data_IF_886913032086
#
_entry.id   IF_886913032086
#
_cell.length_a   1.000
_cell.length_b   1.000
_cell.length_c   1.000
_cell.angle_alpha   90.00
_cell.angle_beta   90.00
_cell.angle_gamma   90.00
#
_symmetry.space_group_name_H-M   'P 1'
#
loop_
_entity.id
_entity.type
_entity.pdbx_description
1 polymer ?
#
# COMPACT_ATOMS: atom_id res chain seq x y z
N UNK A 1 12.10 4.09 -6.15
CA UNK A 1 10.99 4.16 -7.22
C UNK A 1 9.77 4.18 -6.49
N UNK A 2 8.61 4.65 -5.96
CA UNK A 2 7.71 4.22 -5.24
C UNK A 2 6.17 3.89 -6.42
N UNK A 3 5.65 2.68 -6.70
CA UNK A 3 4.82 2.24 -7.23
C UNK A 3 4.06 1.54 -6.71
N UNK A 4 2.63 1.73 -6.98
CA UNK A 4 1.32 1.42 -6.67
C UNK A 4 0.44 0.83 -7.73
N UNK A 5 0.14 -0.76 -7.64
CA UNK A 5 -0.65 -1.29 -8.57
C UNK A 5 -1.61 -2.25 -7.90
N UNK A 6 -2.96 -1.72 -8.41
CA UNK A 6 -4.51 -1.78 -8.25
C UNK A 6 -4.70 -3.50 -8.64
N UNK A 7 -4.82 -4.45 -7.68
CA UNK A 7 -5.22 -5.89 -7.76
C UNK A 7 -6.27 -6.37 -8.31
N UNK A 8 -7.80 -5.22 -7.82
CA UNK A 8 -8.78 -5.45 -8.09
C UNK A 8 -9.61 -4.36 -7.75
N UNK A 9 -11.06 -4.02 -7.97
CA UNK A 9 -11.62 -3.03 -7.79
C UNK A 9 -13.08 -3.64 -7.10
N UNK A 10 -13.27 -4.68 -6.97
CA UNK A 10 -14.92 -5.38 -6.52
C UNK A 10 -14.88 -5.54 -5.22
N UNK A 11 -15.98 -4.81 -4.44
CA UNK A 11 -16.53 -5.40 -3.22
C UNK A 11 -17.50 -6.20 -3.14
N UNK A 12 -16.67 -7.24 -1.98
CA UNK A 12 -17.74 -8.50 -1.67
C UNK A 12 -17.48 -9.65 -2.75
N UNK A 13 -18.57 -9.06 -3.92
CA UNK A 13 -18.29 -10.38 -4.60
C UNK A 13 -17.58 -10.22 -5.85
N UNK A 14 -16.94 -10.94 -6.35
CA UNK A 14 -16.29 -10.89 -7.69
C UNK A 14 -17.21 -11.23 -9.06
N UNK A 15 -16.74 -10.10 -9.80
CA UNK A 15 -17.18 -10.34 -11.17
C UNK A 15 -16.54 -10.63 -12.01
N UNK A 16 -17.31 -10.78 -13.08
CA UNK A 16 -16.30 -11.63 -14.25
C UNK A 16 -15.33 -10.85 -14.70
N UNK A 17 -15.68 -9.43 -15.03
CA UNK A 17 -14.32 -8.54 -15.24
C UNK A 17 -14.02 -7.31 -13.93
N UNK A 18 -14.44 -7.69 -12.74
CA UNK A 18 -13.74 -7.32 -11.75
C UNK A 18 -13.52 -7.98 -10.33
N UNK A 19 -12.40 -8.00 -9.85
CA UNK A 19 -11.74 -9.20 -8.44
C UNK A 19 -11.77 -8.06 -7.52
N UNK A 20 -11.75 -9.15 -6.45
CA UNK A 20 -11.47 -8.33 -4.89
C UNK A 20 -10.71 -7.32 -4.78
N UNK A 21 -11.07 -6.18 -3.98
CA UNK A 21 -9.68 -4.62 -3.66
C UNK A 21 -8.62 -5.35 -3.42
N UNK A 22 -7.69 -5.39 -4.05
CA UNK A 22 -6.37 -5.15 -2.60
C UNK A 22 -5.56 -4.66 -3.63
N UNK A 23 -3.97 -3.68 -3.18
CA UNK A 23 -3.20 -3.24 -3.68
C UNK A 23 -1.68 -3.13 -3.44
N UNK A 24 -1.15 -3.58 -4.26
CA UNK A 24 0.30 -4.08 -3.95
C UNK A 24 1.66 -2.90 -4.08
N UNK A 25 2.43 -1.83 -3.38
CA UNK A 25 3.29 -1.12 -3.13
C UNK A 25 4.18 -2.00 -3.57
N UNK A 26 5.05 -1.34 -4.89
CA UNK A 26 6.25 -1.42 -5.29
C UNK A 26 7.23 -0.81 -4.44
N UNK A 27 8.31 -1.17 -3.66
CA UNK A 27 9.29 0.54 -3.33
C UNK A 27 10.86 -0.64 -2.96
N UNK A 28 11.74 0.27 -3.67
CA UNK A 28 12.96 -0.44 -3.54
C UNK A 28 13.52 -2.04 -3.77
N UNK A 29 13.08 -2.40 -4.61
CA UNK A 29 12.81 -3.81 -4.71
C UNK A 29 12.14 -4.62 -3.57
N UNK A 30 11.60 -4.50 -2.88
CA UNK A 30 10.21 -5.50 -2.34
C UNK A 30 8.64 -4.72 -2.62
N UNK A 31 8.14 -6.25 -2.45
CA UNK A 31 6.44 -5.90 -2.90
C UNK A 31 5.84 -5.65 -1.24
N UNK A 32 5.03 -4.63 -0.93
CA UNK A 32 4.03 -4.66 0.17
C UNK A 32 2.62 -5.04 -0.50
N UNK A 33 1.92 -5.83 -0.04
CA UNK A 33 0.53 -5.81 0.04
C UNK A 33 -0.49 -5.32 0.78
N UNK A 34 -1.50 -4.79 0.47
CA UNK A 34 -2.31 -4.10 1.49
C UNK A 34 -4.27 -5.41 0.86
N UNK A 35 -4.42 -6.41 1.96
CA UNK A 35 -5.59 -6.90 1.39
C UNK A 35 -5.05 -8.43 0.84
N UNK A 36 -5.58 -9.55 0.52
CA UNK A 36 -5.52 -10.30 -0.16
C UNK A 36 -6.41 -11.55 -0.08
N UNK A 37 -7.32 -10.78 -1.21
CA UNK A 37 -8.62 -11.13 -1.49
C UNK A 37 -8.46 -12.50 -2.65
N UNK A 38 -9.57 -13.35 -2.56
CA UNK A 38 -9.64 -14.37 -3.69
C UNK A 38 -9.33 -14.26 -4.74
N UNK A 39 -8.29 -14.69 -5.34
CA UNK A 39 -7.70 -14.99 -6.99
C UNK A 39 -6.21 -13.73 -7.00
N UNK A 40 -6.07 -13.50 -5.94
CA UNK A 40 -4.62 -12.10 -5.89
C UNK A 40 -3.37 -12.95 -6.35
N UNK A 41 -3.39 -14.32 -6.14
CA UNK A 41 -2.30 -15.21 -7.13
C UNK A 41 -2.30 -14.56 -8.70
N UNK A 42 -3.45 -15.06 -8.70
CA UNK A 42 -3.81 -14.66 -10.73
C UNK A 42 -3.22 -13.50 -11.01
N UNK A 43 -3.67 -12.56 -10.49
CA UNK A 43 -3.70 -11.13 -10.43
C UNK A 43 -2.15 -10.10 -10.73
N UNK A 44 -1.46 -10.65 -9.15
CA UNK A 44 -0.17 -10.42 -9.65
C UNK A 44 0.70 -11.33 -10.69
N UNK A 45 0.56 -12.64 -10.81
CA UNK A 45 1.40 -13.17 -12.19
C UNK A 45 0.64 -12.29 -13.46
N UNK A 46 -0.77 -11.74 -13.53
CA UNK A 46 -0.89 -10.66 -14.85
C UNK A 46 -0.50 -9.56 -14.33
N UNK A 47 -0.24 -9.03 -13.36
CA UNK A 47 0.97 -7.61 -13.35
C UNK A 47 2.37 -7.59 -13.40
N UNK A 48 2.65 -8.96 -13.49
CA UNK A 48 4.22 -9.06 -13.58
C UNK A 48 4.82 -8.73 -12.29
N UNK A 49 3.96 -9.28 -11.04
CA UNK A 49 4.56 -9.19 -9.82
C UNK A 49 4.83 -10.22 -9.36
N UNK A 50 6.46 -10.74 -9.08
CA UNK A 50 6.92 -11.86 -8.08
C UNK A 50 6.31 -11.94 -6.81
N UNK A 51 5.15 -12.84 -6.21
CA UNK A 51 5.04 -13.29 -5.03
C UNK A 51 6.18 -13.67 -4.27
N UNK A 52 7.12 -13.84 -4.56
CA UNK A 52 8.58 -14.01 -3.98
C UNK A 52 9.42 -12.58 -3.23
N UNK A 53 8.92 -11.79 -3.73
CA UNK A 53 9.53 -10.47 -3.58
C UNK A 53 8.37 -10.26 -2.38
N UNK A 54 7.01 -10.17 -2.06
CA UNK A 54 6.48 -10.23 -0.91
C UNK A 54 7.04 -10.11 -0.06
N UNK A 55 7.63 -9.13 0.61
CA UNK A 55 7.85 -8.76 2.07
C UNK A 55 7.06 -8.77 3.53
N UNK A 56 5.95 -7.86 3.00
CA UNK A 56 5.08 -7.59 4.00
C UNK A 56 3.63 -7.59 3.53
N UNK A 57 2.80 -7.97 4.16
CA UNK A 57 0.96 -7.88 4.08
C UNK A 57 0.60 -7.22 4.95
N UNK A 58 -0.28 -6.27 4.73
CA UNK A 58 -1.26 -5.78 5.89
C UNK A 58 -2.61 -6.10 5.07
N UNK A 59 -3.79 -6.60 6.14
CA UNK A 59 -5.07 -7.14 6.59
C UNK A 59 -5.12 -5.92 6.97
N UNK A 60 -6.81 -5.77 6.13
CA UNK A 60 -7.67 -4.44 6.95
C UNK A 60 -8.35 -4.85 7.73
N UNK A 61 -8.89 -5.78 7.41
CA UNK A 61 -9.63 -6.73 8.05
C UNK A 61 -10.27 -8.12 7.94
N UNK A 62 -11.35 -8.95 8.29
CA UNK A 62 -11.03 -10.68 7.76
C UNK A 62 -12.18 -11.21 7.48
N UNK A 63 -12.96 -9.96 6.39
CA UNK A 63 -13.76 -10.39 5.58
C UNK A 63 -13.16 -11.07 4.47
N UNK A 64 -14.01 -12.13 3.91
CA UNK A 64 -13.97 -12.86 2.86
C UNK A 64 -13.07 -12.23 1.36
N UNK A 65 -13.64 -11.66 1.35
CA UNK A 65 -12.69 -10.75 -0.24
C UNK A 65 -11.67 -9.57 0.62
N UNK A 66 -11.14 -9.60 1.58
CA UNK A 66 -9.84 -9.59 1.82
C UNK A 66 -8.98 -9.82 2.13
N UNK A 67 -9.36 -11.20 2.91
CA UNK A 67 -8.35 -12.93 3.41
C UNK A 67 -8.36 -13.80 2.87
N UNK A 68 -9.22 -14.10 1.98
CA UNK A 68 -9.52 -15.65 2.05
C UNK A 68 -8.25 -16.03 0.59
N UNK A 69 -7.88 -15.57 -0.01
CA UNK A 69 -6.27 -15.53 -0.98
C UNK A 69 -5.03 -15.63 -0.11
N UNK A 70 -5.28 -16.00 1.08
CA UNK A 70 -4.20 -15.46 2.09
C UNK A 70 -3.58 -17.02 1.60
N UNK A 71 -4.04 -18.27 2.11
CA UNK A 71 -4.14 -19.78 2.41
C UNK A 71 -3.09 -19.60 1.24
N UNK A 72 -3.82 -19.64 0.21
CA UNK A 72 -3.19 -19.90 -1.35
C UNK A 72 -1.89 -19.67 -1.88
N UNK A 73 -2.15 -18.28 -1.30
CA UNK A 73 -0.75 -17.36 -1.78
C UNK A 73 0.42 -18.12 -0.82
N UNK A 74 0.34 -18.32 0.47
CA UNK A 74 1.35 -18.98 1.35
C UNK A 74 1.78 -20.01 0.59
N UNK A 75 1.07 -20.95 0.28
CA UNK A 75 0.94 -22.60 -0.32
C UNK A 75 1.99 -22.24 -1.39
N UNK A 76 1.50 -21.69 -2.00
CA UNK A 76 2.55 -20.99 -3.28
C UNK A 76 3.44 -20.85 -3.16
N UNK A 77 3.91 -19.48 -2.49
CA UNK A 77 5.33 -19.31 -1.64
C UNK A 77 6.31 -20.44 -0.83
N UNK A 78 5.58 -21.45 -0.14
CA UNK A 78 5.73 -22.61 0.22
C UNK A 78 6.70 -23.59 -0.82
N UNK A 79 5.80 -23.86 -1.90
CA UNK A 79 5.53 -24.88 -3.06
C UNK A 79 7.29 -24.16 -3.74
N UNK A 80 7.44 -22.89 -4.16
CA UNK A 80 8.37 -22.14 -4.65
C UNK A 80 9.70 -22.22 -4.14
N UNK A 81 10.05 -22.77 -2.68
CA UNK A 81 10.64 -22.86 -1.85
C UNK A 81 11.45 -21.00 -1.60
N UNK A 82 10.05 -20.36 -0.51
CA UNK A 82 10.48 -19.31 -0.65
C UNK A 82 11.76 -19.64 1.39
N UNK A 83 12.48 -18.83 1.05
CA UNK A 83 13.48 -19.00 2.36
C UNK A 83 13.44 -17.65 3.35
N UNK A 84 13.07 -16.07 2.53
CA UNK A 84 12.85 -15.17 3.45
C UNK A 84 11.72 -14.90 4.23
N UNK A 85 11.82 -14.41 5.37
CA UNK A 85 10.52 -14.58 5.82
C UNK A 85 9.43 -12.74 5.29
N UNK A 86 8.35 -13.77 5.98
CA UNK A 86 7.15 -12.92 5.43
C UNK A 86 6.47 -12.29 7.01
N UNK A 87 6.04 -11.15 6.59
CA UNK A 87 5.84 -10.08 7.58
C UNK A 87 4.24 -9.93 7.40
N UNK A 88 3.05 -10.37 8.40
CA UNK A 88 1.54 -10.62 8.59
C UNK A 88 1.37 -9.04 9.57
N UNK A 89 0.32 -8.58 9.16
CA UNK A 89 -0.16 -7.30 10.10
C UNK A 89 -1.31 -7.46 9.54
N UNK A 90 -1.80 -7.33 10.63
CA UNK A 90 -3.69 -7.35 10.88
C UNK A 90 -4.50 -7.51 12.08
N UNK A 91 -5.70 -7.19 12.00
CA UNK A 91 -6.26 -6.90 13.42
C UNK A 91 -6.53 -7.97 14.21
N UNK A 92 -6.68 -7.72 15.85
CA UNK A 92 -6.50 -8.70 16.54
C UNK A 92 -7.14 -9.78 16.23
N UNK A 93 -5.70 -10.79 16.97
CA UNK A 93 -5.92 -12.53 16.49
C UNK A 93 -5.79 -12.71 15.28
N UNK A 94 -4.80 -12.15 14.32
CA UNK A 94 -4.77 -12.32 13.18
C UNK A 94 -3.52 -13.52 13.03
N UNK A 95 -2.90 -14.05 13.85
CA UNK A 95 -1.85 -15.56 14.03
C UNK A 95 -2.46 -16.41 14.29
N UNK A 96 -3.31 -16.41 15.02
CA UNK A 96 -4.80 -17.72 15.25
C UNK A 96 -5.71 -17.67 14.48
N UNK A 97 -6.16 -16.56 13.36
CA UNK A 97 -6.68 -17.08 12.28
C UNK A 97 -6.15 -17.17 11.08
N UNK A 98 -5.07 -16.97 10.55
CA UNK A 98 -4.41 -17.31 9.82
C UNK A 98 -3.81 -19.05 10.11
N UNK A 99 -3.37 -19.58 11.13
CA UNK A 99 -2.90 -20.60 11.77
C UNK A 99 -4.28 -21.47 11.31
N UNK A 100 -5.48 -21.45 12.01
CA UNK A 100 -6.52 -21.47 11.75
C UNK A 100 -6.88 -22.19 10.53
N UNK A 101 -6.59 -21.36 9.61
CA UNK A 101 -7.04 -21.68 8.22
C UNK A 101 -5.80 -22.46 7.60
N UNK A 102 -4.53 -22.41 8.02
CA UNK A 102 -3.66 -23.22 7.22
C UNK A 102 -3.63 -24.62 7.75
N UNK A 103 -4.28 -24.48 8.92
CA UNK A 103 -4.56 -26.02 9.35
C UNK A 103 -5.75 -26.57 8.63
N UNK A 104 -6.69 -26.01 8.72
CA UNK A 104 -7.96 -26.66 7.40
C UNK A 104 -7.45 -27.05 6.76
N UNK A 105 -6.39 -25.90 5.76
CA UNK A 105 -5.68 -26.62 4.61
C UNK A 105 -4.75 -27.85 4.67
N UNK A 106 -4.08 -27.65 5.67
CA UNK A 106 -3.15 -28.78 5.89
C UNK A 106 -1.40 -28.30 5.34
N UNK A 107 -1.53 -26.91 5.55
CA UNK A 107 -0.58 -26.09 4.65
C UNK A 107 0.51 -25.62 5.96
N UNK A 108 1.69 -26.37 5.16
CA UNK A 108 2.87 -25.91 6.79
C UNK A 108 3.89 -24.87 5.35
N UNK A 109 4.02 -23.34 6.51
CA UNK A 109 4.92 -22.61 5.73
C UNK A 109 6.06 -23.34 5.62
N UNK A 110 7.47 -23.43 5.02
CA UNK A 110 8.60 -23.64 5.22
C UNK A 110 9.98 -22.75 5.34
N UNK A 111 9.00 -21.47 5.08
CA UNK A 111 9.60 -20.27 5.76
C UNK A 111 9.13 -19.33 7.22
N UNK A 112 9.85 -18.29 7.93
CA UNK A 112 9.36 -17.94 8.84
C UNK A 112 8.21 -17.04 8.20
N UNK A 113 7.21 -16.95 9.04
CA UNK A 113 5.93 -15.98 9.00
C UNK A 113 5.99 -15.19 10.53
N UNK A 114 6.30 -13.91 10.59
CA UNK A 114 6.08 -12.88 11.72
C UNK A 114 4.96 -12.24 11.85
N UNK A 115 4.09 -12.49 12.86
CA UNK A 115 2.64 -11.84 12.89
C UNK A 115 2.98 -10.57 13.78
N UNK A 116 1.94 -9.65 13.45
CA UNK A 116 1.40 -8.48 14.60
C UNK A 116 0.40 -7.61 14.22
N UNK A 117 -0.32 -7.86 15.68
CA UNK A 117 -1.53 -7.12 15.95
C UNK A 117 -1.30 -5.12 15.58
N UNK A 118 -2.19 -5.05 14.34
CA UNK A 118 -2.69 -3.37 14.59
C UNK A 118 -2.78 -2.96 15.25
N UNK A 119 -2.67 -1.60 15.28
CA UNK A 119 -3.33 -0.42 16.63
C UNK A 119 -3.16 0.49 15.40
N UNK A 120 -3.61 1.68 16.05
CA UNK A 120 -3.87 3.49 15.44
C UNK A 120 -2.25 3.79 15.61
N UNK A 121 -1.35 4.47 14.75
CA UNK A 121 -0.59 4.53 14.35
C UNK A 121 0.80 4.21 13.27
N UNK A 122 2.04 4.36 13.80
CA UNK A 122 3.12 3.97 13.14
C UNK A 122 2.92 2.36 13.53
N UNK A 123 2.86 1.48 12.65
CA UNK A 123 2.87 -0.11 12.78
C UNK A 123 4.23 -0.26 11.85
N UNK A 124 4.85 0.29 10.77
CA UNK A 124 5.93 -0.37 10.42
C UNK A 124 6.81 0.87 10.24
N UNK A 125 8.20 0.60 10.70
CA UNK A 125 9.49 1.84 9.97
C UNK A 125 10.63 1.11 9.99
N UNK A 126 11.03 2.20 8.61
CA UNK A 126 12.61 1.77 8.22
C UNK A 126 13.44 3.26 8.06
N UNK A 127 14.40 3.15 7.95
CA UNK A 127 15.22 4.39 7.47
C UNK A 127 14.32 5.00 6.08
N UNK A 128 13.77 4.44 5.41
CA UNK A 128 13.22 4.63 4.42
C UNK A 128 11.86 5.40 4.27
N UNK A 129 10.79 4.15 4.83
CA UNK A 129 9.26 4.98 4.89
C UNK A 129 8.91 4.57 6.16
N UNK A 130 7.68 4.93 6.22
CA UNK A 130 6.58 4.29 7.89
C UNK A 130 5.80 3.77 6.77
N UNK A 131 4.65 3.15 7.45
CA UNK A 131 3.65 2.53 7.54
C UNK A 131 2.76 2.86 8.67
N UNK A 132 1.84 3.56 8.49
CA UNK A 132 0.29 3.79 9.70
C UNK A 132 -0.44 3.12 9.07
N UNK A 133 -1.41 2.61 10.39
CA UNK A 133 -2.68 2.65 10.41
C UNK A 133 -3.56 3.49 10.92
N UNK A 134 -4.59 3.48 11.02
CA UNK A 134 -5.82 4.33 11.33
C UNK A 134 -7.14 3.02 11.39
N UNK A 135 -7.75 3.16 12.87
CA UNK A 135 -9.07 2.29 13.36
C UNK A 135 -9.82 3.41 12.11
N UNK A 136 -10.57 2.39 11.42
CA UNK A 136 -11.78 3.20 10.97
C UNK A 136 -13.36 2.52 11.32
N UNK A 137 -13.88 3.33 10.92
CA UNK A 137 -15.53 2.25 11.45
C UNK A 137 -16.47 1.58 10.16
N UNK A 138 -15.93 0.26 10.65
CA UNK A 138 -16.80 -0.95 10.06
C UNK A 138 -17.52 -1.84 10.94
N UNK A 139 -18.20 -3.03 10.44
CA UNK A 139 -18.66 -4.22 11.32
C UNK A 139 -17.00 -4.97 12.30
N UNK A 140 -16.45 -5.07 11.61
CA UNK A 140 -15.17 -6.07 12.03
C UNK A 140 -14.11 -4.71 12.35
N UNK A 141 -13.43 -5.06 13.22
CA UNK A 141 -12.37 -4.28 13.51
C UNK A 141 -11.39 -4.00 12.02
N UNK A 142 -11.55 -3.16 11.73
CA UNK A 142 -11.05 -2.36 10.20
C UNK A 142 -10.08 -1.06 10.38
N UNK A 143 -9.33 -0.94 9.89
CA UNK A 143 -7.48 -0.32 9.64
C UNK A 143 -7.60 0.33 8.06
N UNK A 144 -7.46 1.47 8.08
CA UNK A 144 -6.74 2.28 6.87
C UNK A 144 -5.44 2.01 7.18
N UNK A 145 -4.74 2.17 6.19
CA UNK A 145 -3.25 2.34 6.09
C UNK A 145 -3.00 3.55 5.07
N UNK A 146 -1.40 4.14 5.77
CA UNK A 146 -0.82 5.34 4.73
C UNK A 146 0.78 4.64 4.72
N UNK A 147 1.15 4.33 3.80
CA UNK A 147 2.37 4.55 3.39
C UNK A 147 3.26 6.16 3.32
N UNK A 148 4.32 6.03 3.67
CA UNK A 148 4.87 7.97 3.72
C UNK A 148 6.64 7.63 3.75
N UNK A 149 7.12 7.68 2.48
CA UNK A 149 8.30 7.68 2.35
C UNK A 149 9.13 8.81 2.99
N UNK A 150 10.04 8.54 3.63
CA UNK A 150 10.81 9.35 4.33
C UNK A 150 11.03 10.62 3.28
N UNK A 151 11.57 11.71 3.92
CA UNK A 151 12.56 12.70 3.43
C UNK A 151 14.03 12.56 3.08
N UNK A 152 14.39 12.34 1.65
CA UNK A 152 16.09 12.48 1.71
C UNK A 152 16.46 13.80 1.62
N UNK A 153 17.32 13.73 2.29
CA UNK A 153 18.16 15.05 2.90
C UNK A 153 19.77 14.67 2.07
N UNK A 154 19.80 15.79 1.02
CA UNK A 154 20.85 15.84 0.19
C UNK A 154 20.86 14.99 -1.15
N UNK A 155 21.35 15.56 -2.01
CA UNK A 155 21.27 15.04 -2.95
C UNK A 155 23.19 14.78 -3.15
N UNK A 156 23.41 12.97 -3.57
CA UNK A 156 24.97 12.95 -4.83
C UNK A 156 25.16 13.55 -5.52
N UNK A 157 25.88 14.20 -5.34
CA UNK A 157 26.85 14.73 -6.41
C UNK A 157 28.03 13.86 -7.22
N UNK A 158 27.33 12.69 -8.19
CA UNK A 158 28.14 12.23 -8.65
C UNK A 158 29.28 13.16 -9.94
N UNK A 159 29.68 13.60 -9.94
CA UNK A 159 30.54 14.20 -10.58
C UNK A 159 31.65 14.82 -9.26
N UNK A 160 31.31 15.01 -8.18
CA UNK A 160 32.24 15.75 -7.39
C UNK A 160 32.91 14.37 -6.82
N UNK A 161 32.33 13.07 -6.91
CA UNK A 161 32.89 11.98 -6.11
C UNK A 161 33.25 11.24 -7.55
N UNK A 162 33.63 11.61 -9.16
CA UNK A 162 34.47 11.31 -9.62
C UNK A 162 35.81 11.81 -9.95
N UNK A 163 35.89 13.42 -9.29
CA UNK A 163 37.15 14.40 -9.46
C UNK A 163 37.47 13.78 -7.91
N UNK A 164 36.97 13.27 -7.01
CA UNK A 164 37.81 12.55 -5.61
C UNK A 164 38.41 10.97 -6.07
N UNK A 165 38.21 11.08 -7.31
CA UNK A 165 38.40 9.12 -7.31
C UNK A 165 37.90 8.06 -6.62
N UNK A 166 36.20 8.11 -6.91
CA UNK A 166 35.60 7.08 -5.41
C UNK A 166 35.51 6.71 -6.89
N UNK A 167 35.45 5.33 -6.90
CA UNK A 167 35.28 4.40 -7.95
C UNK A 167 33.32 4.42 -7.65
N UNK A 168 32.84 4.06 -8.41
CA UNK A 168 31.15 3.47 -8.65
C UNK A 168 30.96 2.51 -7.74
N UNK A 169 30.15 2.50 -6.98
CA UNK A 169 29.66 1.20 -6.39
C UNK A 169 29.33 1.20 -4.80
N UNK A 170 29.67 0.19 -3.60
CA UNK A 170 29.21 0.35 -2.59
C UNK A 170 29.85 1.65 -1.75
N UNK A 171 30.69 2.50 -2.26
CA UNK A 171 31.60 3.26 -1.26
C UNK A 171 30.42 4.62 -1.44
N UNK A 172 29.60 4.91 -2.87
CA UNK A 172 28.77 6.03 -3.01
C UNK A 172 27.73 5.60 -2.53
N UNK A 173 27.02 4.39 -1.63
CA UNK A 173 26.18 4.13 -0.97
C UNK A 173 26.53 3.89 0.40
N UNK A 174 27.87 3.90 0.97
CA UNK A 174 28.18 4.69 2.30
C UNK A 174 28.19 5.67 2.42
N UNK A 175 28.97 6.88 1.28
CA UNK A 175 28.83 8.07 1.55
C UNK A 175 27.22 8.74 1.25
N UNK A 176 26.06 7.95 0.71
CA UNK A 176 24.78 8.58 0.86
C UNK A 176 24.18 8.14 2.32
N UNK A 177 24.96 6.98 2.91
CA UNK A 177 24.16 6.47 4.40
C UNK A 177 25.04 7.85 5.06
N UNK A 178 25.63 8.77 4.71
CA UNK A 178 26.62 9.43 6.09
C UNK A 178 27.60 8.95 6.58
N UNK A 179 28.06 7.74 5.84
CA UNK A 179 29.29 7.40 6.69
C UNK A 179 30.96 8.23 5.68
N UNK A 180 31.46 8.58 6.58
CA UNK A 180 33.05 8.97 6.16
C UNK A 180 33.60 7.88 6.00
N UNK A 181 34.59 7.67 4.39
CA UNK A 181 35.07 6.57 3.68
C UNK A 181 36.57 6.90 3.60
N UNK A 182 37.47 6.01 3.60
CA UNK A 182 39.28 6.00 3.33
C UNK A 182 39.18 5.60 2.05
N UNK A 183 40.27 6.30 1.34
CA UNK A 183 40.15 6.11 -0.13
C UNK A 183 41.64 6.76 -0.75
N UNK A 184 42.78 5.56 -0.58
CA UNK A 184 43.93 5.70 -1.17
C UNK A 184 44.48 7.21 -0.22
N UNK A 185 44.63 6.73 1.49
CA UNK A 185 45.19 7.17 2.31
C UNK A 185 44.25 8.76 2.65
N UNK A 186 43.57 8.89 1.75
CA UNK A 186 42.55 10.42 2.12
C UNK A 186 40.81 10.15 2.80
N UNK A 187 41.01 10.72 3.50
CA UNK A 187 39.84 10.36 4.81
C UNK A 187 38.47 11.37 3.27
N UNK A 188 37.69 10.88 2.87
CA UNK A 188 36.17 11.85 2.40
C UNK A 188 35.53 11.75 3.31
N UNK A 189 34.16 13.06 3.21
CA UNK A 189 33.29 12.79 4.36
C UNK A 189 32.24 13.22 3.68
N UNK A 190 31.10 12.69 4.38
CA UNK A 190 29.87 13.00 2.90
C UNK A 190 29.39 14.06 2.28
N UNK A 191 29.48 15.46 3.21
CA UNK A 191 29.52 16.83 2.85
C UNK A 191 30.27 17.18 1.29
N UNK A 192 31.70 16.76 1.30
CA UNK A 192 32.33 16.94 -0.25
C UNK A 192 31.45 16.55 -1.07
N UNK A 193 30.67 14.99 -1.44
CA UNK A 193 29.88 14.38 -2.40
C UNK A 193 28.43 14.88 -2.37
N UNK A 194 27.84 15.27 -1.47
CA UNK A 194 26.57 15.52 -1.08
C UNK A 194 26.12 17.15 -0.84
N UNK A 195 24.84 17.49 -1.81
CA UNK A 195 24.55 18.49 -1.58
C UNK A 195 23.36 18.48 -0.54
N UNK A 196 23.80 19.01 0.77
CA UNK A 196 22.50 19.18 1.94
C UNK A 196 21.69 20.04 1.66
N UNK A 197 21.69 20.92 0.69
CA UNK A 197 20.77 22.28 0.78
C UNK A 197 19.44 21.22 -0.41
N UNK A 198 19.97 20.63 -0.54
CA UNK A 198 18.47 19.58 -2.06
C UNK A 198 17.84 18.83 -0.79
N UNK A 199 16.72 19.02 -0.74
CA UNK A 199 15.73 18.06 -0.01
C UNK A 199 14.67 17.12 -1.17
N UNK A 200 14.45 15.79 -0.90
CA UNK A 200 13.95 15.13 -1.94
C UNK A 200 12.82 14.78 -1.13
N UNK A 201 11.58 15.31 -1.10
CA UNK A 201 10.20 15.20 -0.51
C UNK A 201 10.19 13.89 -0.61
N UNK A 202 9.86 12.61 0.00
CA UNK A 202 8.94 11.81 -0.06
C UNK A 202 8.01 11.46 -0.06
N UNK A 203 7.26 10.35 -0.85
CA UNK A 203 5.91 9.97 -1.57
C UNK A 203 5.14 9.52 -0.45
N UNK A 204 3.62 9.50 -0.49
CA UNK A 204 2.99 8.73 0.27
C UNK A 204 1.60 8.43 -0.57
N UNK A 205 1.37 7.46 0.26
CA UNK A 205 0.06 6.31 -0.43
C UNK A 205 -0.73 6.41 0.16
N UNK A 206 -2.09 6.38 0.74
CA UNK A 206 -3.56 5.93 1.00
C UNK A 206 -4.28 5.05 0.79
N UNK A 207 -4.79 4.25 1.49
CA UNK A 207 -5.02 3.00 1.14
C UNK A 207 -6.70 2.86 1.96
N UNK A 208 -7.68 3.44 1.82
CA UNK A 208 -8.85 3.48 2.64
C UNK A 208 -10.30 2.46 2.07
N UNK A 209 -10.20 1.40 2.95
CA UNK A 209 -11.48 0.45 2.51
C UNK A 209 -12.60 0.04 3.71
N UNK A 210 -13.52 0.03 3.04
CA UNK A 210 -14.57 -0.47 4.10
C UNK A 210 -14.76 0.23 5.40
N UNK A 211 -15.22 1.52 5.08
CA UNK A 211 -15.53 2.66 6.26
C UNK A 211 -16.71 3.37 6.04
N UNK A 212 -17.46 3.84 7.07
CA UNK A 212 -18.65 4.61 7.16
C UNK A 212 -18.65 5.35 8.00
N UNK A 213 -17.37 6.53 8.42
CA UNK A 213 -17.07 7.75 8.48
C UNK A 213 -15.94 8.44 8.28
N UNK A 214 -16.12 9.61 8.94
CA UNK A 214 -14.61 10.76 8.13
C UNK A 214 -13.57 11.26 9.17
N UNK A 215 -13.60 10.31 10.44
CA UNK A 215 -12.54 10.35 11.46
C UNK A 215 -11.44 10.53 10.82
N UNK A 216 -10.73 10.31 10.33
CA UNK A 216 -9.45 10.03 9.07
C UNK A 216 -9.20 11.10 8.21
N UNK A 217 -9.62 12.04 8.57
CA UNK A 217 -9.35 13.17 7.26
C UNK A 217 -8.51 13.73 7.31
N UNK A 218 -7.54 14.03 8.65
CA UNK A 218 -6.42 14.12 9.41
C UNK A 218 -5.49 13.05 8.81
N UNK A 219 -5.48 11.87 8.74
CA UNK A 219 -4.68 10.88 9.12
C UNK A 219 -4.12 10.89 7.14
N UNK A 220 -5.09 10.79 6.75
CA UNK A 220 -5.09 10.95 4.95
C UNK A 220 -4.78 12.51 4.48
N UNK A 221 -4.38 13.62 5.41
CA UNK A 221 -4.34 14.73 4.80
C UNK A 221 -2.95 14.92 3.79
N UNK A 222 -2.84 15.25 2.96
CA UNK A 222 -1.55 15.92 1.79
C UNK A 222 -0.96 14.54 1.17
N UNK A 223 -1.76 13.61 0.86
CA UNK A 223 -1.24 12.28 0.46
C UNK A 223 -1.08 12.82 -1.20
N UNK A 224 -0.15 11.99 -1.82
CA UNK A 224 0.52 12.02 -3.08
C UNK A 224 -0.81 11.25 -3.83
N UNK A 225 -1.20 9.77 -3.52
CA UNK A 225 -2.23 9.31 -3.98
C UNK A 225 -3.33 8.62 -2.87
N UNK A 226 -4.21 8.93 -2.47
CA UNK A 226 -5.22 8.58 -2.18
C UNK A 226 -6.72 7.25 -2.95
N UNK A 227 -6.07 5.92 -2.53
CA UNK A 227 -7.31 4.84 -2.73
C UNK A 227 -8.11 4.69 -1.90
N UNK A 228 -9.28 5.05 -2.55
CA UNK A 228 -10.35 5.06 -1.32
C UNK A 228 -11.73 4.18 -1.97
N UNK A 229 -12.06 3.54 -0.94
CA UNK A 229 -13.63 2.76 -1.42
C UNK A 229 -14.64 3.91 -1.79
N UNK A 230 -15.64 3.47 -2.60
CA UNK A 230 -16.85 4.00 -3.38
C UNK A 230 -17.59 3.49 -3.76
N UNK A 231 -18.38 2.66 -2.50
CA UNK A 231 -19.16 1.62 -2.75
C UNK A 231 -20.14 1.45 -3.01
N UNK A 232 -20.84 3.16 -2.51
CA UNK A 232 -22.16 3.36 -2.99
C UNK A 232 -22.40 4.60 -3.53
N UNK A 233 -23.42 4.72 -4.50
CA UNK A 233 -23.78 6.56 -4.67
C UNK A 233 -24.62 6.83 -3.62
N UNK A 234 -24.83 8.23 -3.81
CA UNK A 234 -25.91 8.94 -2.59
C UNK A 234 -27.21 8.69 -2.70
N UNK A 235 -27.51 8.15 -3.52
CA UNK A 235 -29.13 7.61 -3.90
C UNK A 235 -29.25 6.21 -2.68
N UNK A 236 -28.15 5.58 -2.46
CA UNK A 236 -28.14 4.38 -1.86
C UNK A 236 -27.51 4.20 -0.33
N UNK A 237 -27.72 5.83 0.16
CA UNK A 237 -27.35 6.28 1.34
C UNK A 237 -27.58 5.39 2.45
N UNK A 238 -28.60 4.90 2.18
CA UNK A 238 -29.32 4.38 3.61
C UNK A 238 -28.86 3.21 3.33
N UNK A 239 -28.09 2.22 2.41
CA UNK A 239 -27.95 0.93 2.12
C UNK A 239 -26.45 1.03 2.60
N UNK A 240 -25.65 1.93 2.47
CA UNK A 240 -24.11 2.61 2.80
C UNK A 240 -24.26 2.33 4.41
N UNK A 241 -25.14 2.93 4.65
CA UNK A 241 -25.29 2.99 6.33
C UNK A 241 -25.39 2.31 6.97
N UNK A 242 -26.35 0.72 6.15
CA UNK A 242 -26.04 -0.62 7.10
C UNK A 242 -25.30 -1.50 6.96
N UNK A 243 -24.27 -1.30 5.70
CA UNK A 243 -23.11 -1.94 5.52
C UNK A 243 -22.03 -1.70 5.74
N UNK A 244 -22.14 -0.09 6.54
CA UNK A 244 -20.66 0.47 7.20
C UNK A 244 -19.74 0.92 6.32
N UNK A 245 -20.72 1.00 4.97
CA UNK A 245 -19.53 1.37 3.15
C UNK A 245 -19.92 3.27 3.25
N UNK A 246 -18.95 3.77 2.40
CA UNK A 246 -18.89 5.04 1.78
C UNK A 246 -19.76 5.25 0.75
N UNK A 247 -20.54 6.82 0.66
CA UNK A 247 -20.77 6.90 -0.63
C UNK A 247 -19.98 8.02 -1.02
N UNK A 248 -19.93 7.77 -2.38
CA UNK A 248 -19.36 8.90 -3.30
C UNK A 248 -19.14 10.35 -3.18
N UNK A 249 -20.50 11.07 -2.54
CA UNK A 249 -19.83 12.51 -2.14
C UNK A 249 -19.24 12.23 -1.08
N UNK A 250 -19.53 11.54 0.01
CA UNK A 250 -18.87 12.05 1.17
C UNK A 250 -16.94 11.61 0.88
N UNK A 251 -16.63 10.68 -0.10
CA UNK A 251 -15.06 10.27 -0.61
C UNK A 251 -14.76 11.41 -0.87
N UNK A 252 -15.41 12.00 -1.75
CA UNK A 252 -14.93 13.31 -2.49
C UNK A 252 -14.45 14.53 -1.90
N UNK A 253 -15.99 14.82 -0.28
CA UNK A 253 -15.73 15.90 0.42
C UNK A 253 -14.64 15.54 1.56
N UNK A 254 -13.88 14.58 1.34
CA UNK A 254 -12.56 13.84 2.36
C UNK A 254 -11.51 13.91 1.92
N UNK A 255 -11.69 13.62 0.23
CA UNK A 255 -10.60 13.90 -0.56
C UNK A 255 -9.82 15.53 -0.57
N UNK A 256 -10.81 16.19 -1.23
CA UNK A 256 -10.82 17.68 -0.90
C UNK A 256 -10.54 18.55 0.07
N UNK A 257 -11.17 17.86 1.79
CA UNK A 257 -10.69 18.45 3.07
C UNK A 257 -9.44 17.91 3.38
N UNK A 258 -8.48 16.72 2.99
CA UNK A 258 -7.79 16.07 3.14
C UNK A 258 -6.49 17.03 2.14
N UNK A 259 -7.32 17.62 1.18
CA UNK A 259 -5.92 18.27 0.01
C UNK A 259 -5.22 17.40 -0.52
N UNK A 260 -5.41 16.03 -0.84
CA UNK A 260 -4.97 14.59 -1.43
C UNK A 260 -4.99 15.60 -3.33
N UNK A 261 -3.70 14.85 -3.42
CA UNK A 261 -3.43 15.52 -5.04
C UNK A 261 -3.87 14.38 -5.81
N UNK A 262 -3.76 13.34 -5.14
CA UNK A 262 -5.14 12.37 -6.65
C UNK A 262 -5.75 11.18 -5.47
N UNK A 263 -6.78 11.18 -5.95
CA UNK A 263 -7.88 10.35 -5.53
C UNK A 263 -8.44 9.43 -6.73
N UNK A 264 -8.44 7.84 -6.44
CA UNK A 264 -8.53 6.60 -7.01
C UNK A 264 -9.54 6.11 -6.37
N UNK A 265 -10.60 6.30 -7.02
CA UNK A 265 -11.91 5.10 -6.33
C UNK A 265 -11.52 3.78 -6.70
N UNK A 266 -12.46 2.79 -5.83
CA UNK A 266 -12.25 1.40 -5.89
C UNK A 266 -13.28 0.73 -4.63
N UNK A 267 -13.85 -0.49 -4.53
CA UNK A 267 -13.92 -1.03 -4.22
C UNK A 267 -15.90 -1.02 -4.61
N UNK A 268 -15.73 -1.32 -5.69
CA UNK A 268 -16.97 -0.74 -6.21
C UNK A 268 -18.08 -2.07 -6.07
N UNK A 269 -19.48 -1.99 -5.61
CA UNK A 269 -20.55 -2.72 -5.18
C UNK A 269 -20.56 -3.20 -6.90
N UNK A 270 -21.13 -4.76 -6.70
CA UNK A 270 -21.65 -5.02 -8.00
C UNK A 270 -22.88 -4.66 -8.27
N UNK A 271 -23.88 -4.58 -7.64
CA UNK A 271 -24.99 -3.81 -8.19
C UNK A 271 -24.74 -2.58 -9.51
N UNK A 272 -23.54 -1.68 -9.76
CA UNK A 272 -23.37 -1.21 -10.65
C UNK A 272 -22.34 -1.40 -12.28
N UNK A 273 -23.08 -1.18 -12.82
CA UNK A 273 -22.23 -2.08 -14.18
C UNK A 273 -22.18 -0.41 -14.58
N UNK A 274 -22.07 0.46 -14.29
CA UNK A 274 -21.73 1.83 -14.94
C UNK A 274 -20.98 2.41 -14.11
N UNK A 275 -19.66 2.40 -13.65
CA UNK A 275 -18.48 2.97 -12.62
C UNK A 275 -19.10 4.95 -12.93
N UNK A 276 -19.26 5.34 -14.48
CA UNK A 276 -18.79 6.47 -14.87
C UNK A 276 -19.68 7.26 -13.90
N UNK A 277 -21.11 6.98 -13.33
CA UNK A 277 -22.14 7.12 -12.88
C UNK A 277 -21.24 7.51 -11.37
N UNK A 278 -20.91 6.67 -10.20
CA UNK A 278 -20.13 7.07 -9.43
C UNK A 278 -18.90 7.81 -9.41
N UNK A 279 -18.27 7.87 -10.51
CA UNK A 279 -17.19 8.66 -10.79
C UNK A 279 -17.62 10.00 -10.88
N UNK A 280 -18.34 10.74 -11.88
CA UNK A 280 -19.26 11.58 -11.88
C UNK A 280 -20.06 12.21 -10.71
N UNK A 281 -20.46 11.82 -9.46
CA UNK A 281 -21.24 12.07 -8.24
C UNK A 281 -19.49 12.66 -8.03
N UNK A 282 -18.69 11.80 -7.40
CA UNK A 282 -17.06 12.49 -7.16
C UNK A 282 -16.77 13.75 -7.66
N UNK A 283 -17.15 13.75 -9.01
CA UNK A 283 -16.32 15.06 -9.50
C UNK A 283 -17.04 15.95 -9.64
N UNK A 284 -18.13 15.80 -9.32
CA UNK A 284 -19.23 17.30 -8.65
C UNK A 284 -18.05 18.20 -7.33
N UNK A 285 -17.65 17.28 -6.84
CA UNK A 285 -16.90 17.92 -5.62
C UNK A 285 -15.17 17.94 -5.06
N UNK A 286 -14.50 16.82 -6.30
CA UNK A 286 -13.28 16.62 -6.41
C UNK A 286 -13.43 16.29 -7.66
N UNK A 287 -13.00 17.41 -8.85
CA UNK A 287 -13.49 17.14 -10.06
C UNK A 287 -11.67 16.26 -10.53
N UNK A 288 -10.78 16.01 -10.25
CA UNK A 288 -9.83 15.25 -10.68
C UNK A 288 -9.49 13.32 -9.93
N UNK A 289 -11.00 13.29 -9.58
CA UNK A 289 -11.24 12.08 -9.22
C UNK A 289 -11.01 11.24 -10.10
N UNK A 290 -10.45 9.80 -10.24
CA UNK A 290 -10.30 8.78 -11.43
C UNK A 290 -10.96 7.17 -10.64
N UNK A 291 -11.22 7.17 -11.57
CA UNK A 291 -11.89 5.63 -11.11
C UNK A 291 -10.40 4.53 -11.48
N UNK A 292 -10.18 3.81 -10.51
CA UNK A 292 -9.60 2.76 -10.32
C UNK A 292 -9.48 1.81 -11.53
N UNK A 293 -8.29 1.19 -11.72
CA UNK A 293 -7.95 0.69 -13.15
C UNK A 293 -7.44 -0.74 -12.47
N UNK A 294 -7.87 -2.23 -12.58
CA UNK A 294 -6.77 -3.04 -12.72
C UNK A 294 -6.25 -3.36 -13.25
N UNK A 295 -5.04 -3.77 -12.50
CA UNK A 295 -3.28 -4.13 -13.15
C UNK A 295 -2.96 -2.97 -13.26
N UNK A 296 -3.40 -1.98 -13.44
CA UNK A 296 -2.83 -0.55 -13.52
C UNK A 296 -1.85 -0.41 -12.65
N UNK A 297 -0.48 0.38 -12.77
CA UNK A 297 0.34 0.44 -11.94
C UNK A 297 0.24 2.08 -12.05
N UNK A 298 0.50 2.62 -10.59
CA UNK A 298 0.52 4.34 -10.13
C UNK A 298 1.94 4.41 -9.66
N UNK A 299 2.45 5.21 -10.85
CA UNK A 299 4.03 5.75 -10.69
C UNK A 299 4.47 7.10 -9.83
N UNK A 300 4.73 7.21 -9.18
CA UNK A 300 4.87 8.19 -8.29
C UNK A 300 6.63 8.85 -8.50
N UNK A 301 6.49 9.99 -9.78
CA UNK A 301 7.88 10.34 -10.33
C UNK A 301 8.12 11.66 -8.88
N UNK A 302 9.31 11.97 -9.00
CA UNK A 302 9.88 12.54 -7.71
C UNK A 302 9.93 14.32 -9.18
#
# INVERSE_FOLDING_TARGET
MLQATLMGISSSIPLKDRNHTSLAIKYEGEVILFDVGEGLQQRLMKAKISYMEISKIFITHFHADHFLGLPGLLATMSLHKRDSPLTIFGPKGVENKIKTLLNVFEIEPVYRIDYFELKDGVVFETKEYSIEAKRVRHFLETYAFVFREKDRVGKFIKEKALVLGIPEGPLYSELKDGKTIKLKGKTIKPEQVIDYSKVKKGKSIGYVIDCFDSNYVGFVSNLDILFHEATFMMKDLSKAKKTLHSVTTYVGKIAKNAKVKRLILMNFSARYTDLNALLYEVQKIYPDAELGEELKTYKLKN
#
